data_IF_811472934490
#
_entry.id   IF_811472934490
#
_cell.length_a   1.000
_cell.length_b   1.000
_cell.length_c   1.000
_cell.angle_alpha   90.00
_cell.angle_beta   90.00
_cell.angle_gamma   90.00
#
_symmetry.space_group_name_H-M   'P 1'
#
loop_
_entity.id
_entity.type
_entity.pdbx_description
1 polymer ?
#
# COMPACT_ATOMS: atom_id res chain seq x y z
N UNK A 1 -13.82 -4.82 -17.42
CA UNK A 1 -14.93 -5.37 -16.68
C UNK A 1 -16.36 -4.52 -17.37
N UNK A 2 -17.33 -5.03 -17.58
CA UNK A 2 -18.47 -4.05 -18.13
C UNK A 2 -19.85 -3.52 -17.24
N UNK A 3 -19.34 -2.40 -17.37
CA UNK A 3 -20.94 -2.16 -16.40
C UNK A 3 -22.09 -2.06 -17.81
N UNK A 4 -23.26 -2.20 -17.37
CA UNK A 4 -24.50 -1.76 -17.58
C UNK A 4 -24.80 -0.43 -17.35
N UNK A 5 -25.83 0.03 -18.32
CA UNK A 5 -26.25 1.46 -18.17
C UNK A 5 -26.72 2.26 -17.06
N UNK A 6 -27.00 0.77 -15.81
CA UNK A 6 -27.48 1.22 -14.72
C UNK A 6 -26.60 1.51 -14.17
N UNK A 7 -25.50 0.86 -13.74
CA UNK A 7 -24.65 0.54 -13.22
C UNK A 7 -23.22 2.27 -13.68
N UNK A 8 -23.52 2.53 -14.56
CA UNK A 8 -22.68 4.05 -15.66
C UNK A 8 -23.00 5.35 -14.73
N UNK A 9 -24.65 4.73 -14.67
CA UNK A 9 -25.56 6.25 -13.91
C UNK A 9 -24.93 6.40 -12.46
N UNK A 10 -24.34 5.47 -11.88
CA UNK A 10 -24.06 5.57 -10.50
C UNK A 10 -22.27 6.36 -10.08
N UNK A 11 -21.62 5.95 -11.23
CA UNK A 11 -19.90 6.28 -10.91
C UNK A 11 -20.52 7.69 -11.96
N UNK A 12 -19.81 8.27 -10.67
CA UNK A 12 -19.75 10.24 -10.40
C UNK A 12 -18.39 10.69 -11.42
N UNK A 13 -18.46 10.75 -12.44
CA UNK A 13 -17.55 12.15 -12.99
C UNK A 13 -16.17 12.23 -12.07
N UNK A 14 -15.03 11.95 -12.63
CA UNK A 14 -14.10 12.23 -11.48
C UNK A 14 -13.76 11.26 -10.46
N UNK A 15 -14.63 10.39 -10.52
CA UNK A 15 -14.23 8.97 -9.61
C UNK A 15 -13.25 8.13 -10.11
N UNK A 16 -12.56 7.37 -9.21
CA UNK A 16 -11.32 6.67 -9.72
C UNK A 16 -11.34 5.59 -9.44
N UNK A 17 -10.83 4.52 -10.85
CA UNK A 17 -11.03 3.09 -10.35
C UNK A 17 -9.54 2.73 -10.11
N UNK A 18 -9.42 2.20 -8.84
CA UNK A 18 -8.08 1.83 -8.45
C UNK A 18 -7.58 0.43 -8.85
N UNK A 19 -6.78 -0.02 -9.40
CA UNK A 19 -5.58 -0.98 -9.35
C UNK A 19 -4.77 -1.36 -8.19
N UNK A 20 -4.15 -2.34 -7.27
CA UNK A 20 -3.68 -2.93 -6.56
C UNK A 20 -3.11 -3.97 -6.93
N UNK A 21 -1.87 -4.18 -7.15
CA UNK A 21 -0.94 -5.41 -7.43
C UNK A 21 -0.24 -5.98 -6.15
N UNK A 22 -0.47 -6.36 -5.29
CA UNK A 22 -0.22 -6.61 -3.83
C UNK A 22 1.01 -7.98 -4.53
N UNK A 23 2.37 -8.11 -4.54
CA UNK A 23 3.07 -8.76 -4.82
C UNK A 23 4.25 -9.35 -3.41
N UNK A 24 4.55 -10.40 -3.06
CA UNK A 24 5.59 -10.37 -2.07
C UNK A 24 6.68 -9.99 -1.70
N UNK A 25 7.42 -9.41 -2.84
CA UNK A 25 8.24 -8.59 -2.75
C UNK A 25 7.93 -7.35 -2.83
N UNK A 26 7.45 -6.54 -3.87
CA UNK A 26 6.88 -5.47 -4.58
C UNK A 26 5.53 -5.04 -4.62
N UNK A 27 4.60 -4.29 -4.61
CA UNK A 27 3.45 -3.69 -4.68
C UNK A 27 3.31 -2.54 -5.65
N UNK A 28 2.67 -2.40 -6.47
CA UNK A 28 1.77 -1.43 -7.43
C UNK A 28 1.05 -0.96 -7.40
N UNK A 29 0.45 0.36 -7.63
CA UNK A 29 -1.02 0.67 -7.45
C UNK A 29 -0.81 1.88 -8.91
N UNK A 30 -2.25 1.47 -9.55
CA UNK A 30 -2.73 2.23 -10.87
C UNK A 30 -3.53 2.76 -10.75
N UNK A 31 -4.39 3.53 -11.39
CA UNK A 31 -5.89 4.34 -11.36
C UNK A 31 -6.04 4.56 -12.67
N UNK A 32 -7.31 4.58 -12.64
CA UNK A 32 -7.93 5.57 -14.10
C UNK A 32 -9.24 6.38 -13.09
N UNK A 33 -9.02 7.66 -13.93
CA UNK A 33 -10.12 8.63 -13.66
C UNK A 33 -11.28 8.11 -14.62
N UNK A 34 -12.73 8.43 -14.18
CA UNK A 34 -13.53 8.22 -14.73
C UNK A 34 -13.37 9.12 -15.91
N UNK A 35 -14.19 8.55 -17.12
CA UNK A 35 -14.23 9.35 -18.42
C UNK A 35 -12.92 9.76 -18.68
N UNK A 36 -11.65 8.91 -18.48
CA UNK A 36 -10.60 9.41 -19.02
C UNK A 36 -10.09 7.86 -19.11
N UNK A 37 -9.61 7.83 -20.46
CA UNK A 37 -8.99 6.64 -21.05
C UNK A 37 -7.25 6.17 -21.06
N UNK A 38 -6.78 6.89 -20.03
CA UNK A 38 -5.20 6.50 -19.61
C UNK A 38 -5.00 6.22 -18.50
N UNK A 39 -4.26 4.97 -17.82
CA UNK A 39 -4.24 4.02 -16.92
C UNK A 39 -2.93 4.78 -16.22
N UNK A 40 -3.20 5.57 -15.15
CA UNK A 40 -1.39 5.82 -14.53
C UNK A 40 -1.07 5.16 -13.63
N UNK A 41 -0.07 5.33 -13.35
CA UNK A 41 0.68 4.56 -12.34
C UNK A 41 1.20 5.48 -10.92
N UNK A 42 0.93 4.83 -10.01
CA UNK A 42 1.35 5.60 -8.39
C UNK A 42 2.95 5.65 -8.38
N UNK A 43 3.69 6.62 -8.39
CA UNK A 43 5.00 7.05 -7.98
C UNK A 43 5.20 6.93 -6.45
N UNK A 44 6.20 5.77 -6.28
CA UNK A 44 6.56 5.97 -4.85
C UNK A 44 7.49 7.20 -4.14
N UNK A 45 7.64 8.03 -5.19
CA UNK A 45 8.29 9.40 -4.87
C UNK A 45 7.46 10.33 -5.38
N UNK A 46 6.92 11.15 -5.47
CA UNK A 46 6.04 12.34 -6.48
C UNK A 46 7.33 12.83 -7.40
N UNK A 47 7.08 12.99 -9.06
CA UNK A 47 7.87 13.15 -9.74
C UNK A 47 8.72 12.57 -10.53
N UNK A 48 8.63 11.29 -10.37
CA UNK A 48 9.58 10.18 -10.55
C UNK A 48 8.97 8.75 -11.10
N UNK A 49 9.43 8.49 -11.92
CA UNK A 49 9.33 6.70 -12.64
C UNK A 49 9.16 5.65 -11.50
N UNK A 50 9.30 5.49 -10.64
CA UNK A 50 9.65 4.41 -9.45
C UNK A 50 8.12 4.21 -8.97
N UNK A 51 7.71 2.87 -9.56
CA UNK A 51 6.36 2.79 -9.28
C UNK A 51 6.45 1.62 -8.34
N UNK A 52 8.11 0.33 -8.03
CA UNK A 52 8.10 -0.67 -6.98
C UNK A 52 7.87 -0.17 -5.33
N UNK A 53 6.95 -0.59 -4.64
CA UNK A 53 6.56 -0.33 -3.47
C UNK A 53 7.06 -1.99 -2.83
N UNK A 54 7.96 -1.74 -2.06
CA UNK A 54 8.84 -2.46 -1.43
C UNK A 54 7.45 -3.52 -0.32
N UNK A 55 6.98 -4.86 -0.07
CA UNK A 55 6.16 -5.03 0.20
C UNK A 55 6.89 -5.23 1.75
N UNK A 56 7.14 -4.21 2.84
CA UNK A 56 7.91 -4.57 3.65
C UNK A 56 7.38 -3.64 4.81
N UNK A 57 7.26 -3.68 5.95
CA UNK A 57 7.16 -2.92 7.27
C UNK A 57 8.25 -3.07 7.98
N UNK A 58 8.98 -1.75 8.83
CA UNK A 58 9.32 -1.73 9.61
C UNK A 58 9.39 -0.87 10.69
N UNK A 59 9.46 -1.87 12.07
CA UNK A 59 8.88 -1.06 13.21
C UNK A 59 10.30 -0.49 14.33
N UNK A 60 10.03 0.96 14.38
CA UNK A 60 11.68 1.59 15.24
C UNK A 60 11.66 0.81 16.38
N UNK A 61 12.37 0.72 16.70
CA UNK A 61 12.80 -0.08 18.05
C UNK A 61 12.54 1.08 19.09
N UNK A 62 11.90 0.10 20.32
CA UNK A 62 11.39 0.74 22.01
C UNK A 62 10.21 2.02 21.18
N UNK A 63 9.57 1.76 20.22
CA UNK A 63 8.65 2.80 19.93
C UNK A 63 6.89 1.79 18.73
N UNK A 64 6.06 2.06 19.21
CA UNK A 64 5.43 1.61 18.13
C UNK A 64 4.90 2.50 16.82
N UNK A 65 6.46 2.50 16.49
CA UNK A 65 5.92 3.65 15.20
C UNK A 65 6.47 2.66 13.79
N UNK A 66 5.88 2.41 12.58
CA UNK A 66 6.08 1.71 11.68
C UNK A 66 6.64 2.52 10.27
N UNK A 67 7.34 2.11 9.87
CA UNK A 67 7.86 2.61 8.34
C UNK A 67 7.45 2.03 7.44
N UNK A 68 7.04 2.32 5.81
CA UNK A 68 6.45 1.04 4.72
C UNK A 68 7.29 1.49 3.53
N UNK A 69 7.77 0.14 2.73
CA UNK A 69 8.10 0.50 1.44
C UNK A 69 9.52 0.71 2.08
N UNK A 70 10.23 1.80 0.56
CA UNK A 70 11.61 2.21 0.49
C UNK A 70 11.75 2.77 2.12
N UNK A 71 11.40 3.08 2.71
CA UNK A 71 11.34 3.98 3.83
C UNK A 71 11.44 3.15 4.72
N UNK A 72 10.90 2.33 5.06
CA UNK A 72 11.26 0.95 5.64
C UNK A 72 12.76 0.15 5.49
N UNK A 73 12.52 -0.08 4.54
CA UNK A 73 14.25 -0.62 4.12
C UNK A 73 15.61 0.17 4.49
N UNK A 74 15.43 1.41 3.88
CA UNK A 74 16.59 2.41 4.39
C UNK A 74 16.38 2.76 5.80
N UNK A 75 15.17 2.82 6.39
CA UNK A 75 15.42 2.53 7.95
C UNK A 75 16.34 1.36 8.58
N UNK A 76 15.60 0.27 8.60
CA UNK A 76 16.55 -1.09 8.61
C UNK A 76 17.90 -1.32 8.35
N UNK A 77 18.07 -0.36 7.38
CA UNK A 77 20.04 -0.53 6.68
C UNK A 77 20.86 0.54 7.73
N UNK A 78 19.77 1.85 7.73
CA UNK A 78 20.64 2.85 8.56
C UNK A 78 20.40 3.09 9.84
N UNK A 79 19.23 2.62 10.51
CA UNK A 79 18.93 2.55 11.94
C UNK A 79 19.16 1.84 12.91
N UNK A 80 18.44 1.25 13.93
CA UNK A 80 17.97 0.46 14.33
C UNK A 80 16.46 0.10 14.55
N UNK A 81 16.09 -1.12 13.93
CA UNK A 81 14.86 -1.42 13.05
C UNK A 81 14.35 -2.47 13.08
N UNK A 82 13.19 -3.42 13.36
CA UNK A 82 12.22 -4.45 13.03
C UNK A 82 11.85 -4.67 11.79
N UNK A 83 12.55 -4.97 10.75
CA UNK A 83 11.90 -5.30 9.39
C UNK A 83 11.11 -6.38 9.07
N UNK A 84 9.89 -6.25 8.79
CA UNK A 84 9.15 -7.13 8.82
C UNK A 84 8.83 -7.49 7.02
N UNK A 85 9.38 -8.60 6.88
CA UNK A 85 9.05 -8.96 5.03
C UNK A 85 8.03 -10.01 5.54
N UNK A 86 7.63 -10.60 4.10
CA UNK A 86 6.82 -11.93 3.71
C UNK A 86 5.41 -11.69 4.57
N UNK A 87 5.00 -10.23 4.57
CA UNK A 87 3.97 -9.84 4.83
C UNK A 87 2.34 -10.75 4.69
N UNK A 88 2.38 -11.29 3.40
CA UNK A 88 0.77 -12.20 2.92
C UNK A 88 1.49 -13.09 3.50
N UNK A 89 2.44 -13.77 3.26
CA UNK A 89 2.79 -15.34 3.63
C UNK A 89 2.26 -15.37 5.63
N UNK A 90 2.57 -14.32 6.22
CA UNK A 90 2.23 -14.49 7.69
C UNK A 90 0.93 -14.10 7.73
N UNK A 91 0.17 -13.58 6.78
CA UNK A 91 -1.09 -13.47 7.35
C UNK A 91 -2.16 -14.26 6.64
N UNK A 92 -1.65 -15.11 6.03
CA UNK A 92 -1.92 -16.59 5.41
C UNK A 92 -2.33 -17.38 6.47
N UNK A 93 -0.82 -17.74 7.35
CA UNK A 93 -0.34 -18.48 8.23
C UNK A 93 -1.50 -18.04 9.33
N UNK A 94 -1.60 -16.85 9.47
CA UNK A 94 -2.01 -16.63 10.90
C UNK A 94 -1.28 -16.63 11.92
N UNK A 95 -1.93 -16.89 13.02
CA UNK A 95 -0.82 -16.53 14.55
C UNK A 95 -0.76 -15.34 14.81
N UNK A 96 0.18 -15.43 15.76
CA UNK A 96 1.11 -13.69 15.95
C UNK A 96 2.64 -13.44 15.59
N UNK A 97 3.13 -12.79 15.49
CA UNK A 97 4.26 -12.37 15.79
C UNK A 97 4.97 -11.76 16.60
N UNK A 98 6.01 -12.18 17.08
CA UNK A 98 6.48 -11.35 18.40
C UNK A 98 7.71 -10.30 18.20
N UNK A 99 7.23 -9.03 18.57
CA UNK A 99 8.92 -7.72 17.63
C UNK A 99 8.99 -7.39 19.40
N UNK A 100 9.97 -7.08 20.42
CA UNK A 100 10.42 -6.55 21.36
C UNK A 100 9.08 -7.13 22.22
N UNK A 101 9.35 -8.42 22.30
CA UNK A 101 8.25 -9.30 23.75
C UNK A 101 6.72 -8.58 23.61
N UNK A 102 6.35 -7.78 22.22
CA UNK A 102 5.14 -7.62 22.31
C UNK A 102 4.15 -8.22 20.87
N UNK A 103 3.03 -8.95 21.05
CA UNK A 103 2.57 -9.95 19.66
C UNK A 103 1.84 -8.31 18.87
N UNK A 104 1.77 -9.22 17.68
CA UNK A 104 1.42 -8.39 16.72
C UNK A 104 0.52 -9.50 15.61
N UNK A 105 -0.75 -8.76 15.68
CA UNK A 105 -1.15 -9.68 14.17
C UNK A 105 -0.94 -9.50 12.93
N UNK A 106 -0.41 -10.43 11.76
CA UNK A 106 0.19 -10.31 10.65
C UNK A 106 -0.83 -9.79 9.74
N UNK A 107 -2.19 -9.61 10.21
CA UNK A 107 -3.39 -9.18 9.14
C UNK A 107 -3.44 -7.62 9.93
N UNK A 108 -3.15 -7.69 10.67
CA UNK A 108 -3.50 -5.88 10.98
C UNK A 108 -2.06 -5.24 10.22
N UNK A 109 -0.96 -6.16 10.15
CA UNK A 109 0.12 -5.89 9.82
C UNK A 109 -0.10 -5.41 8.33
N UNK A 110 -0.06 -6.40 7.76
CA UNK A 110 -0.82 -6.52 5.91
C UNK A 110 -1.61 -4.84 5.91
N UNK A 111 -2.97 -4.86 6.73
CA UNK A 111 -3.70 -4.31 6.49
C UNK A 111 -3.10 -2.59 6.64
N UNK A 112 -2.42 -2.51 7.95
CA UNK A 112 -1.18 -1.77 8.27
C UNK A 112 -0.61 -0.62 6.16
N UNK A 113 0.14 -2.06 5.70
CA UNK A 113 0.72 -1.58 4.73
C UNK A 113 -0.25 -1.19 3.60
N UNK A 114 -1.09 -1.75 3.54
CA UNK A 114 -2.32 -1.78 2.24
C UNK A 114 -2.91 -0.59 2.54
N UNK A 115 -3.30 0.26 4.15
CA UNK A 115 -3.41 1.40 3.79
C UNK A 115 -2.48 2.83 4.07
N UNK A 116 -1.27 2.53 4.25
CA UNK A 116 -0.30 3.15 3.42
C UNK A 116 0.32 3.80 2.47
N UNK A 117 0.31 2.46 1.78
CA UNK A 117 0.31 2.67 0.18
C UNK A 117 -0.34 3.24 -0.47
N UNK A 118 -2.01 3.17 -0.05
CA UNK A 118 -3.12 3.66 -0.63
C UNK A 118 -2.93 5.18 -0.92
N UNK A 119 -2.72 5.49 0.63
CA UNK A 119 -2.50 6.81 0.70
C UNK A 119 -1.57 7.60 -0.11
N UNK A 120 -0.57 7.15 -0.72
CA UNK A 120 -0.13 7.62 -2.01
C UNK A 120 -1.08 8.06 -2.85
N UNK A 121 -1.94 7.52 -3.22
CA UNK A 121 -3.24 7.92 -4.05
C UNK A 121 -3.44 9.87 -4.52
N UNK A 122 -3.45 9.85 -2.72
CA UNK A 122 -3.86 11.31 -2.38
C UNK A 122 -3.01 12.51 -2.29
N UNK A 123 -1.98 12.20 -3.43
CA UNK A 123 -0.92 13.14 -4.21
C UNK A 123 -1.41 13.13 -5.38
N UNK A 124 -2.52 12.27 -6.06
CA UNK A 124 -2.69 11.88 -7.57
C UNK A 124 -3.86 12.28 -7.69
N UNK A 125 -4.80 12.26 -6.58
CA UNK A 125 -6.47 12.27 -6.56
C UNK A 125 -6.63 12.69 -5.81
N UNK A 126 -7.65 13.47 -5.67
CA UNK A 126 -8.65 13.59 -4.61
C UNK A 126 -9.49 12.59 -4.06
N UNK A 127 -9.17 12.70 -2.51
CA UNK A 127 -9.07 11.07 -1.83
C UNK A 127 -11.05 10.90 -2.07
N UNK A 128 -11.85 12.06 -2.10
CA UNK A 128 -12.93 11.65 -1.78
C UNK A 128 -13.79 10.91 -3.33
N UNK A 129 -12.85 11.11 -4.22
CA UNK A 129 -13.18 10.53 -5.84
C UNK A 129 -12.63 8.69 -5.63
N UNK A 130 -12.49 8.30 -4.53
CA UNK A 130 -11.59 6.96 -4.63
C UNK A 130 -12.71 6.19 -4.14
#
# INVERSE_FOLDING_TARGET
MLFNKKTEEKVHKGSVLVGYDLGDDFSQISYCVYGENVVESVATVIGTKQYNIPTVLCKRKGVNQWLYGKDAVKYSQEEEGFLVTDLIELARKGGMITIEEEAFDPVALLTLFLKRSLALLNFMVTAENI
#
